data_IF_925026876470
#
_entry.id   IF_925026876470
#
_cell.length_a   1.000
_cell.length_b   1.000
_cell.length_c   1.000
_cell.angle_alpha   90.00
_cell.angle_beta   90.00
_cell.angle_gamma   90.00
#
_symmetry.space_group_name_H-M   'P 1'
#
loop_
_entity.id
_entity.type
_entity.pdbx_description
1 polymer ?
#
# COMPACT_ATOMS: atom_id res chain seq x y z
N UNK A 1 -10.35 23.52 -5.52
CA UNK A 1 -11.32 22.23 -5.00
C UNK A 1 -10.61 21.12 -4.19
N UNK A 2 -10.37 20.95 -3.11
CA UNK A 2 -9.24 20.41 -2.05
C UNK A 2 -10.06 19.94 -0.53
N UNK A 3 -11.51 20.91 -0.56
CA UNK A 3 -11.87 20.90 0.54
C UNK A 3 -12.89 18.40 0.84
N UNK A 4 -12.90 17.97 -0.06
CA UNK A 4 -13.96 17.40 -0.27
C UNK A 4 -12.67 16.22 0.16
N UNK A 5 -11.33 16.35 -0.34
CA UNK A 5 -10.68 15.62 -0.17
C UNK A 5 -10.10 15.31 1.89
N UNK A 6 -9.79 16.48 1.98
CA UNK A 6 -9.41 16.73 3.44
C UNK A 6 -10.57 16.41 4.33
N UNK A 7 -11.80 15.93 4.11
CA UNK A 7 -13.01 15.86 5.13
C UNK A 7 -13.05 13.98 4.48
N UNK A 8 -12.99 13.90 3.45
CA UNK A 8 -13.01 12.28 2.95
C UNK A 8 -11.87 11.62 3.73
N UNK A 9 -10.51 12.23 3.77
CA UNK A 9 -9.09 12.00 4.18
C UNK A 9 -9.46 11.44 5.85
N UNK A 10 -10.23 12.45 6.58
CA UNK A 10 -10.62 12.51 8.36
C UNK A 10 -11.39 11.90 8.25
N UNK A 11 -12.11 11.43 7.33
CA UNK A 11 -13.83 10.72 7.86
C UNK A 11 -13.17 9.27 7.78
N UNK A 12 -12.41 8.94 6.59
CA UNK A 12 -11.62 7.36 6.21
C UNK A 12 -10.77 7.05 7.76
N UNK A 13 -10.00 7.93 8.32
CA UNK A 13 -8.98 7.61 9.30
C UNK A 13 -10.08 7.49 10.80
N UNK A 14 -11.22 8.50 10.95
CA UNK A 14 -11.95 8.32 11.50
C UNK A 14 -12.59 6.84 11.78
N UNK A 15 -13.30 6.43 10.40
CA UNK A 15 -13.92 4.60 10.14
C UNK A 15 -12.83 3.59 10.14
N UNK A 16 -11.69 4.27 10.88
CA UNK A 16 -10.89 3.17 10.54
C UNK A 16 -10.75 1.61 11.27
N UNK A 17 -11.80 1.55 12.16
CA UNK A 17 -12.50 0.19 11.91
C UNK A 17 -13.29 -0.68 11.19
N UNK A 18 -13.53 -0.04 9.97
CA UNK A 18 -13.96 -0.89 8.96
C UNK A 18 -12.91 -0.92 7.79
N UNK A 19 -12.99 -3.08 8.09
CA UNK A 19 -12.10 -3.24 7.29
C UNK A 19 -12.57 -3.79 5.56
N UNK A 20 -12.21 -2.47 4.89
CA UNK A 20 -12.47 -2.85 3.33
C UNK A 20 -12.10 -4.03 2.78
N UNK A 21 -10.96 -4.66 3.62
CA UNK A 21 -10.41 -5.69 2.59
C UNK A 21 -11.23 -7.55 3.07
N UNK A 22 -11.89 -7.37 4.29
CA UNK A 22 -12.74 -8.33 4.47
C UNK A 22 -14.12 -8.25 3.53
N UNK A 23 -14.67 -7.04 3.30
CA UNK A 23 -15.61 -6.60 2.27
C UNK A 23 -15.18 -7.15 0.66
N UNK A 24 -14.33 -7.12 0.03
CA UNK A 24 -13.69 -7.46 -0.79
C UNK A 24 -13.66 -9.43 -1.29
N UNK A 25 -12.89 -9.48 0.30
CA UNK A 25 -13.21 -10.98 0.33
C UNK A 25 -14.34 -11.54 0.33
N UNK A 26 -15.46 -11.17 1.12
CA UNK A 26 -16.60 -11.99 1.28
C UNK A 26 -17.17 -12.06 0.09
N UNK A 27 -17.41 -11.15 -1.24
CA UNK A 27 -17.65 -10.58 -2.49
C UNK A 27 -16.76 -11.43 -2.97
N UNK A 28 -15.93 -11.89 -3.56
CA UNK A 28 -14.82 -12.41 -3.82
C UNK A 28 -15.07 -14.14 -3.62
N UNK A 29 -15.19 -14.54 -2.32
CA UNK A 29 -15.41 -16.12 -1.90
C UNK A 29 -16.88 -16.16 -2.29
N UNK A 30 -17.71 -15.29 -2.70
CA UNK A 30 -18.82 -15.76 -3.15
C UNK A 30 -19.02 -15.86 -4.75
N UNK A 31 -18.60 -15.15 -5.37
CA UNK A 31 -18.19 -15.01 -6.87
C UNK A 31 -17.48 -16.47 -7.56
N UNK A 32 -16.58 -16.54 -6.29
CA UNK A 32 -16.09 -17.94 -7.12
C UNK A 32 -17.09 -19.25 -6.43
N UNK A 33 -17.52 -18.84 -5.56
CA UNK A 33 -18.57 -20.01 -5.37
C UNK A 33 -19.86 -20.09 -6.06
N UNK A 34 -20.01 -19.36 -7.09
CA UNK A 34 -21.08 -19.05 -8.09
C UNK A 34 -20.25 -19.19 -9.22
N UNK A 35 -19.54 -18.94 -9.67
CA UNK A 35 -18.70 -18.89 -11.23
C UNK A 35 -17.74 -20.24 -11.15
N UNK A 36 -16.84 -20.59 -10.07
CA UNK A 36 -16.22 -21.32 -9.97
C UNK A 36 -14.88 -21.57 -10.65
N UNK A 37 -15.12 -20.96 -11.44
CA UNK A 37 -14.05 -20.21 -12.20
C UNK A 37 -13.18 -19.34 -12.26
N UNK A 38 -12.27 -19.08 -11.99
CA UNK A 38 -10.98 -17.51 -11.70
C UNK A 38 -11.15 -16.75 -12.34
N UNK A 39 -10.67 -17.34 -13.74
CA UNK A 39 -10.30 -16.65 -15.17
C UNK A 39 -11.89 -15.98 -15.63
N UNK A 40 -13.11 -16.12 -14.81
CA UNK A 40 -14.67 -15.54 -15.19
C UNK A 40 -14.94 -14.78 -14.03
N UNK A 41 -14.79 -14.72 -12.87
CA UNK A 41 -14.48 -13.61 -11.77
C UNK A 41 -13.47 -12.44 -12.12
N UNK A 42 -12.76 -12.89 -12.75
CA UNK A 42 -11.25 -11.85 -12.79
C UNK A 42 -11.80 -11.07 -14.00
N UNK A 43 -12.38 -11.72 -14.84
CA UNK A 43 -13.04 -11.18 -16.48
C UNK A 43 -14.66 -9.96 -15.81
N UNK A 44 -15.14 -10.57 -14.75
CA UNK A 44 -16.38 -9.55 -13.80
C UNK A 44 -15.65 -8.40 -13.23
N UNK A 45 -14.34 -9.03 -12.69
CA UNK A 45 -14.15 -7.44 -12.16
C UNK A 45 -13.70 -6.26 -13.24
N UNK A 46 -12.43 -7.14 -14.28
CA UNK A 46 -11.80 -5.72 -15.26
C UNK A 46 -12.64 -5.02 -15.87
N UNK A 47 -14.58 -5.84 -15.93
CA UNK A 47 -15.87 -5.47 -16.34
C UNK A 47 -16.07 -4.27 -15.75
N UNK A 48 -16.00 -4.73 -14.33
CA UNK A 48 -16.42 -3.91 -13.43
C UNK A 48 -15.60 -2.55 -13.30
N UNK A 49 -14.21 -2.40 -13.25
CA UNK A 49 -13.31 -1.01 -13.75
C UNK A 49 -14.01 -0.62 -14.44
N UNK A 50 -13.88 -1.10 -15.29
CA UNK A 50 -14.43 -0.28 -16.93
C UNK A 50 -15.88 0.39 -17.15
N UNK A 51 -16.95 -0.40 -16.04
CA UNK A 51 -18.29 0.02 -16.02
C UNK A 51 -17.61 1.45 -15.37
N UNK A 52 -17.04 1.64 -13.95
CA UNK A 52 -17.00 2.99 -13.32
C UNK A 52 -16.10 4.13 -14.12
N UNK A 53 -15.88 3.59 -14.96
CA UNK A 53 -15.39 4.37 -15.60
C UNK A 53 -16.42 5.70 -16.28
N UNK A 54 -16.93 4.95 -16.84
CA UNK A 54 -18.77 5.54 -17.50
C UNK A 54 -18.91 6.20 -16.50
N UNK A 55 -19.57 5.39 -15.38
CA UNK A 55 -20.14 6.49 -14.20
C UNK A 55 -19.22 7.49 -13.71
N UNK A 56 -18.02 7.43 -13.66
CA UNK A 56 -17.20 8.87 -13.18
C UNK A 56 -16.96 9.82 -14.29
N UNK A 57 -17.41 9.57 -15.70
CA UNK A 57 -16.97 10.48 -16.59
C UNK A 57 -19.05 11.08 -16.85
N UNK A 58 -19.84 10.73 -16.49
CA UNK A 58 -20.97 11.12 -16.02
C UNK A 58 -21.06 12.84 -15.11
N UNK A 59 -20.57 11.76 -13.78
CA UNK A 59 -20.99 12.14 -12.80
C UNK A 59 -20.14 13.69 -12.49
N UNK A 60 -18.39 13.56 -13.25
CA UNK A 60 -17.38 14.73 -13.43
C UNK A 60 -16.26 14.60 -12.51
N UNK A 61 -15.77 15.98 -11.75
CA UNK A 61 -14.91 16.01 -10.92
C UNK A 61 -15.72 17.46 -10.27
N UNK A 62 -16.19 16.79 -9.14
CA UNK A 62 -17.10 17.72 -7.69
C UNK A 62 -16.45 17.66 -6.69
N UNK A 63 -16.73 18.26 -5.77
CA UNK A 63 -16.17 18.13 -4.78
C UNK A 63 -16.69 17.03 -3.40
N UNK A 64 -17.84 16.70 -4.14
CA UNK A 64 -18.74 15.43 -3.38
C UNK A 64 -17.42 14.11 -3.92
N UNK A 65 -17.39 14.11 -4.93
CA UNK A 65 -16.44 12.94 -5.67
C UNK A 65 -15.22 12.95 -5.15
N UNK A 66 -14.65 14.37 -4.78
CA UNK A 66 -13.44 13.87 -3.92
C UNK A 66 -13.27 13.62 -2.89
N UNK A 67 -14.88 13.50 -1.97
CA UNK A 67 -14.64 13.56 -0.77
C UNK A 67 -15.20 11.50 -1.15
N UNK A 68 -15.57 11.08 -1.98
CA UNK A 68 -15.86 10.03 -1.60
C UNK A 68 -14.59 9.17 -2.09
N UNK A 69 -14.14 9.74 -3.11
CA UNK A 69 -12.65 9.26 -3.40
C UNK A 69 -12.02 9.21 -2.52
N UNK A 70 -11.33 10.35 -1.73
CA UNK A 70 -10.52 10.39 -0.58
C UNK A 70 -10.92 9.32 0.64
N UNK A 71 -11.86 9.10 0.83
CA UNK A 71 -12.82 8.22 1.86
C UNK A 71 -12.63 6.57 1.55
N UNK A 72 -12.73 6.30 0.20
CA UNK A 72 -12.63 4.85 -0.16
C UNK A 72 -11.17 4.19 -0.43
N UNK A 73 -9.95 5.57 -0.50
CA UNK A 73 -9.14 5.23 -1.11
C UNK A 73 -8.09 5.33 -0.19
N UNK A 74 -8.37 6.20 0.50
CA UNK A 74 -7.37 6.37 1.82
C UNK A 74 -7.32 5.38 2.66
N UNK A 75 -6.52 4.06 3.31
CA UNK A 75 -6.38 3.14 3.99
C UNK A 75 -4.95 2.85 4.81
N UNK A 76 -4.81 4.14 5.64
CA UNK A 76 -3.62 3.49 6.77
C UNK A 76 -3.86 3.29 7.80
N UNK A 77 -5.00 3.02 8.18
CA UNK A 77 -5.70 3.24 9.50
C UNK A 77 -5.81 1.61 9.66
N UNK A 78 -5.95 0.63 8.66
CA UNK A 78 -5.93 -0.81 8.89
C UNK A 78 -4.69 -1.34 9.56
N UNK A 79 -3.58 -1.06 9.20
CA UNK A 79 -2.16 -1.80 9.63
C UNK A 79 -2.00 -1.72 11.08
N UNK A 80 -2.77 -0.56 11.73
CA UNK A 80 -2.47 0.12 13.30
C UNK A 80 -3.69 -1.44 14.09
N UNK A 81 -4.35 -1.64 13.48
CA UNK A 81 -5.20 -2.69 14.27
C UNK A 81 -4.53 -4.12 14.35
N UNK A 82 -3.74 -4.37 13.75
CA UNK A 82 -2.69 -5.57 13.90
C UNK A 82 -1.53 -5.65 14.91
N UNK A 83 -1.02 -3.74 15.04
CA UNK A 83 -0.42 -4.20 16.25
C UNK A 83 -0.55 -3.88 17.50
N UNK A 84 -1.55 -3.79 17.95
CA UNK A 84 -2.18 -2.86 19.51
C UNK A 84 -1.72 -4.81 20.09
N UNK A 85 -1.80 -6.11 19.75
CA UNK A 85 -1.83 -7.34 20.09
C UNK A 85 -0.27 -8.18 20.09
N UNK A 86 0.59 -7.43 19.84
CA UNK A 86 2.29 -7.88 20.27
C UNK A 86 2.55 -8.73 20.90
N UNK A 87 2.67 -10.52 20.98
CA UNK A 87 3.77 -10.58 21.94
C UNK A 87 5.19 -11.46 21.08
N UNK A 88 5.26 -11.63 19.78
CA UNK A 88 5.97 -12.37 18.97
C UNK A 88 7.07 -11.35 17.94
N UNK A 89 8.20 -11.77 17.58
CA UNK A 89 8.59 -11.00 16.48
C UNK A 89 8.05 -11.22 15.20
N UNK A 90 7.75 -12.27 14.99
CA UNK A 90 7.20 -12.81 13.64
C UNK A 90 6.07 -12.01 13.26
N UNK A 91 5.66 -11.12 14.58
CA UNK A 91 4.21 -10.14 14.22
C UNK A 91 4.43 -8.91 14.13
N UNK A 92 6.11 -8.54 14.89
CA UNK A 92 6.58 -7.45 14.16
C UNK A 92 7.39 -7.21 12.81
N UNK A 93 7.49 -8.35 11.95
CA UNK A 93 7.59 -8.20 10.88
C UNK A 93 6.51 -8.09 9.85
N UNK A 94 5.29 -8.97 10.50
CA UNK A 94 4.38 -8.19 9.61
C UNK A 94 3.91 -7.48 10.00
N UNK A 95 3.61 -7.02 11.07
CA UNK A 95 3.59 -5.26 11.47
C UNK A 95 4.13 -4.39 10.48
N UNK A 96 5.51 -4.08 10.30
CA UNK A 96 6.19 -3.33 9.46
C UNK A 96 5.94 -3.82 7.56
N UNK A 97 5.72 -4.72 7.57
CA UNK A 97 4.98 -4.97 6.21
C UNK A 97 3.71 -4.40 5.97
N UNK A 98 2.82 -4.95 6.83
CA UNK A 98 1.58 -4.07 6.91
C UNK A 98 1.04 -2.64 6.58
N UNK A 99 1.86 -1.92 7.97
CA UNK A 99 2.23 -0.61 7.57
C UNK A 99 2.89 0.09 6.25
N UNK A 100 3.65 -0.22 5.84
CA UNK A 100 4.73 -0.11 4.60
C UNK A 100 3.73 -0.32 3.54
N UNK A 101 2.47 -1.51 3.65
CA UNK A 101 2.00 -1.52 2.31
C UNK A 101 0.82 -0.37 2.24
N UNK A 102 0.32 -0.49 4.14
CA UNK A 102 -0.87 0.59 3.98
C UNK A 102 -0.45 1.89 3.58
N UNK A 103 0.74 2.59 3.93
CA UNK A 103 1.05 3.92 3.18
C UNK A 103 1.14 3.54 1.76
N UNK A 104 1.96 2.84 1.76
CA UNK A 104 2.33 2.88 -0.33
C UNK A 104 0.79 2.47 -0.71
N UNK A 105 0.08 1.19 -0.70
CA UNK A 105 -0.96 1.32 -1.54
C UNK A 105 -2.36 1.67 -1.37
N UNK A 106 -2.65 2.25 0.16
CA UNK A 106 -3.52 3.25 0.93
C UNK A 106 -3.32 4.28 0.85
N UNK A 107 -2.52 4.94 0.67
CA UNK A 107 -1.83 6.52 0.57
C UNK A 107 -1.12 7.03 -0.79
N UNK A 108 0.20 6.87 -0.86
CA UNK A 108 1.27 7.03 -1.88
C UNK A 108 0.65 6.62 -2.64
N UNK A 109 0.10 5.64 -3.51
CA UNK A 109 -0.03 5.24 -4.91
C UNK A 109 -0.91 5.83 -5.47
N UNK A 110 -2.65 5.32 -4.60
CA UNK A 110 -3.66 6.39 -5.22
C UNK A 110 -3.34 7.69 -5.06
N UNK A 111 -2.96 8.52 -4.38
CA UNK A 111 -2.65 9.99 -3.93
C UNK A 111 -1.74 10.41 -5.65
N UNK A 112 -0.46 9.18 -5.92
CA UNK A 112 -0.06 9.54 -7.11
C UNK A 112 -0.86 9.96 -8.42
N UNK A 113 -1.53 8.72 -8.69
CA UNK A 113 -2.47 8.35 -9.97
C UNK A 113 -3.51 9.63 -10.02
N UNK A 114 -4.46 10.03 -8.95
CA UNK A 114 -5.02 11.02 -9.14
C UNK A 114 -4.54 12.13 -9.01
N UNK A 115 -2.98 12.76 -9.01
CA UNK A 115 -2.02 13.87 -9.13
C UNK A 115 -1.58 13.52 -10.64
N UNK A 116 -1.00 12.75 -11.26
CA UNK A 116 -0.56 12.29 -12.86
C UNK A 116 -1.87 12.52 -13.67
N UNK A 117 -3.08 11.86 -13.21
CA UNK A 117 -4.40 11.80 -14.22
C UNK A 117 -4.72 13.33 -14.07
N UNK A 118 -4.59 13.64 -13.19
CA UNK A 118 -5.31 15.17 -12.50
C UNK A 118 -6.88 14.31 -12.70
N UNK A 119 -7.21 13.34 -12.14
CA UNK A 119 -8.82 12.40 -12.22
C UNK A 119 -8.61 11.80 -11.18
N UNK A 120 -10.22 11.15 -10.46
CA UNK A 120 -10.11 10.55 -9.36
C UNK A 120 -10.35 9.39 -9.53
N UNK A 121 -10.65 9.02 -10.87
CA UNK A 121 -11.03 7.37 -11.54
C UNK A 121 -9.97 6.53 -11.25
N UNK A 122 -8.63 7.25 -11.77
CA UNK A 122 -7.30 6.56 -11.30
C UNK A 122 -7.01 6.00 -10.19
N UNK A 123 -7.28 6.87 -9.02
CA UNK A 123 -7.14 6.34 -7.95
C UNK A 123 -7.86 5.50 -7.36
N UNK A 124 -9.32 5.24 -8.24
CA UNK A 124 -10.34 4.51 -7.49
C UNK A 124 -9.78 3.43 -8.50
N UNK A 125 -9.07 2.97 -9.34
CA UNK A 125 -8.86 1.98 -10.33
C UNK A 125 -7.41 0.98 -9.53
N UNK A 126 -6.53 2.24 -9.10
CA UNK A 126 -5.44 1.67 -8.23
C UNK A 126 -5.67 0.98 -6.90
N UNK A 127 -7.03 1.29 -5.89
CA UNK A 127 -7.29 0.98 -5.34
C UNK A 127 -8.14 -0.44 -5.22
N UNK A 128 -8.89 -0.57 -6.31
CA UNK A 128 -9.51 -1.67 -6.83
C UNK A 128 -8.68 -3.14 -6.99
N UNK A 129 -8.04 -2.58 -7.98
CA UNK A 129 -6.31 -3.23 -8.17
C UNK A 129 -5.56 -3.76 -7.35
N UNK A 130 -5.45 -3.40 -6.26
CA UNK A 130 -4.64 -3.52 -4.67
C UNK A 130 -5.28 -4.44 -3.95
N UNK A 131 -7.26 -3.87 -3.86
CA UNK A 131 -7.84 -4.77 -2.78
C UNK A 131 -8.35 -6.36 -3.72
N UNK A 132 -8.25 -6.33 -5.15
CA UNK A 132 -8.04 -7.74 -5.80
C UNK A 132 -7.24 -8.43 -5.93
N UNK A 133 -6.20 -7.85 -5.64
CA UNK A 133 -4.91 -8.29 -5.70
C UNK A 133 -4.49 -9.29 -4.45
N UNK A 134 -5.04 -8.42 -3.09
CA UNK A 134 -4.97 -9.09 -1.82
C UNK A 134 -5.85 -10.02 -1.92
N UNK A 135 -7.02 -10.76 -2.09
CA UNK A 135 -8.22 -11.42 -1.66
C UNK A 135 -8.00 -12.46 -3.27
N UNK A 136 -7.40 -12.47 -4.44
CA UNK A 136 -7.91 -13.53 -5.48
C UNK A 136 -6.34 -13.84 -5.92
N UNK A 137 -6.04 -14.73 -5.94
CA UNK A 137 -4.65 -15.62 -7.07
C UNK A 137 -5.09 -14.77 -9.22
N UNK A 138 -5.69 -13.56 -8.80
CA UNK A 138 -5.75 -13.96 -10.13
C UNK A 138 -4.46 -13.12 -11.41
N UNK A 139 -4.30 -13.73 -12.23
CA UNK A 139 -2.98 -13.60 -13.27
C UNK A 139 -3.26 -12.01 -13.94
N UNK A 140 -3.82 -11.78 -14.35
CA UNK A 140 -4.19 -10.34 -15.02
C UNK A 140 -4.08 -8.93 -13.97
N UNK A 141 -5.08 -9.28 -12.53
CA UNK A 141 -4.57 -8.11 -11.49
C UNK A 141 -3.06 -8.65 -10.98
N UNK A 142 -2.92 -9.27 -10.81
CA UNK A 142 -1.54 -9.74 -9.96
C UNK A 142 -0.18 -8.42 -10.92
N UNK A 143 -0.48 -8.66 -12.44
CA UNK A 143 0.54 -8.10 -13.44
C UNK A 143 0.12 -6.36 -13.30
N UNK A 144 -0.95 -6.44 -13.19
CA UNK A 144 -1.49 -4.77 -13.18
C UNK A 144 -0.86 -3.99 -11.66
N UNK A 145 -1.48 -4.91 -10.72
CA UNK A 145 -0.60 -4.19 -9.23
C UNK A 145 1.16 -4.01 -9.54
N UNK A 146 1.56 -5.22 -10.14
CA UNK A 146 2.71 -5.05 -10.12
C UNK A 146 3.73 -3.83 -10.74
N UNK A 147 2.89 -3.33 -11.71
CA UNK A 147 3.36 -2.25 -13.05
C UNK A 147 3.11 -1.11 -12.15
N UNK A 148 1.61 -0.74 -11.70
CA UNK A 148 1.38 0.48 -11.47
C UNK A 148 1.94 0.85 -10.03
N UNK A 149 2.16 -0.29 -8.99
CA UNK A 149 2.91 -0.18 -7.73
C UNK A 149 4.91 0.19 -7.87
N UNK A 150 4.97 0.41 -9.00
CA UNK A 150 6.85 0.22 -9.31
C UNK A 150 6.80 1.59 -9.29
N UNK A 151 6.50 2.93 -9.71
CA UNK A 151 6.41 4.18 -9.60
C UNK A 151 6.21 5.10 -8.08
N UNK A 152 5.02 4.57 -7.62
CA UNK A 152 4.80 5.08 -6.45
C UNK A 152 5.78 4.02 -4.97
N UNK A 153 6.28 2.62 -5.34
CA UNK A 153 7.18 2.28 -4.51
C UNK A 153 8.48 2.90 -4.75
N UNK A 154 9.21 3.29 -5.78
CA UNK A 154 10.42 4.28 -6.28
C UNK A 154 10.21 5.49 -4.97
N UNK A 155 8.67 6.35 -5.07
CA UNK A 155 8.71 7.61 -4.50
C UNK A 155 9.08 7.14 -2.72
N UNK A 156 8.16 6.25 -2.18
CA UNK A 156 8.37 5.96 -1.14
C UNK A 156 9.80 5.19 -0.70
N UNK A 157 10.17 4.88 -1.29
CA UNK A 157 11.87 4.43 -1.30
C UNK A 157 12.68 5.75 -1.10
N UNK A 158 12.55 6.78 -2.18
CA UNK A 158 12.83 7.97 -2.06
C UNK A 158 13.17 8.73 -0.33
N UNK A 159 11.55 8.43 -0.10
CA UNK A 159 11.52 9.14 1.18
C UNK A 159 11.77 8.35 2.23
N UNK A 160 11.96 7.00 2.31
CA UNK A 160 12.70 6.05 3.55
C UNK A 160 13.76 6.40 3.63
N UNK A 161 15.27 6.76 2.03
CA UNK A 161 16.29 6.55 2.11
C UNK A 161 16.58 7.84 2.78
N UNK A 162 15.86 9.21 2.66
CA UNK A 162 16.28 10.50 2.93
C UNK A 162 16.20 10.18 5.27
N UNK A 163 15.24 9.61 5.15
CA UNK A 163 14.72 9.43 7.16
C UNK A 163 15.73 8.26 7.63
N UNK A 164 16.59 7.61 6.44
CA UNK A 164 17.36 6.89 6.83
C UNK A 164 18.69 7.48 7.37
N UNK A 165 19.28 8.14 6.09
CA UNK A 165 20.39 8.79 6.06
C UNK A 165 19.90 10.09 7.82
N UNK A 166 19.03 10.78 7.96
CA UNK A 166 19.31 11.74 8.99
C UNK A 166 19.24 10.73 10.25
N UNK A 167 18.58 9.78 10.22
CA UNK A 167 18.14 8.53 11.49
C UNK A 167 19.77 7.99 12.10
N UNK A 168 20.15 7.28 10.46
CA UNK A 168 21.48 6.11 11.16
C UNK A 168 23.31 7.10 10.25
N UNK A 169 22.72 8.20 9.87
CA UNK A 169 24.12 8.73 9.31
C UNK A 169 25.05 8.30 8.82
N UNK A 170 24.32 7.31 7.88
CA UNK A 170 25.19 6.27 6.73
C UNK A 170 23.79 6.36 5.70
N UNK A 171 25.15 6.02 4.49
CA UNK A 171 24.32 6.24 3.12
C UNK A 171 24.16 4.75 2.99
N UNK A 172 24.63 3.56 3.58
CA UNK A 172 24.96 2.32 2.81
C UNK A 172 23.89 1.00 3.02
N UNK A 173 22.52 0.71 2.28
CA UNK A 173 22.06 -0.18 2.17
C UNK A 173 22.06 -1.19 1.83
N UNK A 174 22.39 -2.51 2.18
CA UNK A 174 22.69 -3.62 1.31
C UNK A 174 21.05 -4.43 0.99
N UNK A 175 20.85 -4.47 -0.35
CA UNK A 175 20.10 -5.02 -0.76
C UNK A 175 20.32 -6.20 -1.35
N UNK A 176 21.08 -6.97 -1.34
CA UNK A 176 21.91 -8.38 -1.19
C UNK A 176 21.61 -8.66 -3.06
N UNK A 177 22.11 -8.14 -4.09
CA UNK A 177 21.79 -8.17 -5.54
C UNK A 177 20.49 -8.08 -5.74
N UNK A 178 19.30 -8.06 -4.94
CA UNK A 178 18.04 -8.40 -4.87
C UNK A 178 17.59 -6.75 -5.67
N UNK A 179 18.00 -5.75 -5.59
CA UNK A 179 17.42 -4.38 -5.90
C UNK A 179 16.61 -4.09 -6.99
N UNK A 180 17.40 -4.19 -8.10
CA UNK A 180 16.36 -4.35 -9.39
C UNK A 180 15.28 -5.21 -9.63
N UNK A 181 15.39 -6.82 -9.32
CA UNK A 181 14.76 -7.19 -9.41
C UNK A 181 13.78 -7.36 -8.14
N UNK A 182 13.67 -7.01 -7.27
CA UNK A 182 12.85 -6.34 -6.24
C UNK A 182 11.83 -5.42 -6.88
N UNK A 183 12.33 -4.12 -7.68
CA UNK A 183 11.37 -3.49 -7.93
C UNK A 183 10.43 -3.88 -9.09
N UNK A 184 10.82 -4.60 -9.87
CA UNK A 184 10.04 -4.97 -11.02
C UNK A 184 9.18 -6.21 -10.44
N UNK A 185 9.47 -7.15 -9.84
CA UNK A 185 8.79 -8.87 -9.64
C UNK A 185 7.57 -8.23 -8.61
N UNK A 186 8.68 -7.52 -7.56
CA UNK A 186 7.93 -7.18 -6.08
C UNK A 186 8.06 -5.72 -5.27
N UNK A 187 7.23 -4.72 -5.91
CA UNK A 187 7.62 -3.36 -5.62
C UNK A 187 7.50 -3.33 -4.39
N UNK A 188 6.70 -4.10 -3.80
CA UNK A 188 6.53 -3.86 -2.12
C UNK A 188 7.84 -4.23 -1.17
N UNK A 189 8.72 -4.82 -1.58
CA UNK A 189 9.74 -5.81 -0.95
C UNK A 189 11.32 -4.58 -0.22
N UNK A 190 11.48 -3.71 -1.62
CA UNK A 190 12.34 -2.66 -1.58
C UNK A 190 11.59 -1.85 -0.27
N UNK A 191 10.48 -1.01 -0.20
CA UNK A 191 9.91 -0.49 1.05
C UNK A 191 10.29 -1.17 2.49
N UNK A 192 9.70 -2.61 2.25
CA UNK A 192 9.59 -3.44 3.50
C UNK A 192 11.38 -3.63 4.01
N UNK A 193 12.30 -3.61 3.23
CA UNK A 193 13.58 -3.74 3.52
C UNK A 193 14.37 -2.46 4.22
N UNK A 194 13.62 -1.84 3.46
CA UNK A 194 14.15 -0.08 3.77
C UNK A 194 13.55 0.42 5.41
N UNK A 195 12.32 0.08 5.62
CA UNK A 195 11.38 0.05 6.89
C UNK A 195 12.12 -0.31 7.99
N UNK A 196 12.70 -1.70 7.80
CA UNK A 196 13.62 -2.53 8.50
C UNK A 196 14.52 -1.66 8.69
N UNK A 197 15.39 -1.84 7.88
CA UNK A 197 16.84 -0.60 8.07
C UNK A 197 16.85 0.81 8.89
N UNK A 198 15.33 1.40 8.70
CA UNK A 198 14.94 3.08 9.23
C UNK A 198 15.08 2.23 10.43
N UNK A 199 14.89 1.00 11.39
CA UNK A 199 14.20 0.93 12.52
C UNK A 199 15.60 -0.09 13.13
N UNK A 200 16.93 0.17 12.25
CA UNK A 200 17.86 -1.09 12.75
C UNK A 200 17.60 -2.23 12.96
N UNK A 201 17.27 -3.10 11.64
CA UNK A 201 16.47 -4.64 12.38
C UNK A 201 16.53 -5.06 11.31
N UNK A 202 16.87 -6.78 10.78
CA UNK A 202 16.70 -7.66 10.14
C UNK A 202 15.37 -7.92 9.57
N UNK A 203 15.05 -7.88 8.69
CA UNK A 203 14.43 -8.34 7.41
C UNK A 203 14.37 -9.18 7.17
N UNK A 204 13.50 -10.43 7.52
CA UNK A 204 12.91 -12.18 6.94
C UNK A 204 11.79 -11.90 5.69
N UNK A 205 12.44 -12.12 4.46
CA UNK A 205 11.84 -12.58 4.00
C UNK A 205 11.52 -14.07 3.54
N UNK A 206 10.47 -14.57 3.53
CA UNK A 206 9.78 -16.45 2.97
C UNK A 206 9.31 -15.94 1.48
N UNK A 207 10.48 -17.28 0.58
CA UNK A 207 9.81 -17.07 -0.59
C UNK A 207 9.93 -18.40 -1.30
N UNK A 208 8.80 -19.15 -1.64
CA UNK A 208 9.06 -20.40 -2.52
C UNK A 208 9.78 -20.18 -3.96
N UNK A 209 10.47 -21.61 -4.48
CA UNK A 209 11.34 -21.76 -5.57
C UNK A 209 11.88 -23.12 -5.93
N UNK A 210 10.79 -23.45 -7.10
CA UNK A 210 11.15 -25.16 -7.45
C UNK A 210 11.00 -26.13 -6.07
N UNK A 211 9.60 -25.17 -5.33
CA UNK A 211 9.42 -26.61 -4.47
C UNK A 211 10.02 -26.87 -3.21
N UNK A 212 10.91 -25.79 -2.81
CA UNK A 212 11.37 -25.61 -2.06
C UNK A 212 11.36 -24.16 -1.19
N UNK A 213 11.12 -24.17 0.05
CA UNK A 213 10.97 -22.85 0.61
C UNK A 213 12.33 -21.78 1.35
N UNK A 214 12.25 -21.00 1.06
CA UNK A 214 13.63 -20.07 1.05
C UNK A 214 13.61 -19.18 1.89
N UNK A 215 14.24 -18.22 3.19
CA UNK A 215 13.79 -17.39 3.88
C UNK A 215 15.40 -16.44 3.40
N UNK A 216 15.38 -15.27 3.25
CA UNK A 216 16.33 -14.68 3.07
C UNK A 216 16.53 -13.42 4.11
N UNK A 217 17.33 -12.92 5.09
CA UNK A 217 17.98 -11.91 5.67
C UNK A 217 18.19 -10.79 4.62
N UNK A 218 17.47 -9.75 5.13
CA UNK A 218 18.24 -8.27 4.59
C UNK A 218 19.01 -7.84 6.03
N UNK A 219 19.99 -7.28 6.27
CA UNK A 219 20.36 -6.62 7.24
C UNK A 219 21.24 -7.29 7.90
N UNK A 220 22.56 -6.56 8.72
CA UNK A 220 23.29 -7.26 9.84
C UNK A 220 23.10 -6.57 11.34
N UNK A 221 21.44 -6.64 11.32
CA UNK A 221 21.48 -5.35 13.23
C UNK A 221 21.18 -7.07 14.21
N UNK A 222 21.66 -6.44 15.41
CA UNK A 222 21.27 -7.30 16.23
C UNK A 222 20.14 -6.72 17.35
N UNK A 223 20.12 -5.63 17.27
CA UNK A 223 18.90 -5.21 17.97
C UNK A 223 18.24 -6.03 18.64
N UNK A 224 17.35 -5.77 19.78
CA UNK A 224 16.23 -6.35 20.31
C UNK A 224 15.29 -5.20 19.46
N UNK A 225 14.05 -6.29 19.28
CA UNK A 225 12.89 -5.84 18.58
C UNK A 225 11.70 -5.36 19.27
N UNK A 226 11.62 -4.16 19.82
CA UNK A 226 10.95 -3.63 20.95
C UNK A 226 9.20 -3.35 20.00
N UNK A 227 8.19 -3.15 20.95
CA UNK A 227 7.14 -1.83 21.08
C UNK A 227 7.25 -0.99 20.72
N UNK A 228 8.25 -0.22 21.07
CA UNK A 228 9.09 0.83 20.70
C UNK A 228 9.25 1.74 19.47
N UNK A 229 9.73 -0.14 18.69
CA UNK A 229 10.28 0.39 17.49
C UNK A 229 9.40 0.57 16.23
N UNK A 230 7.88 -0.25 16.86
CA UNK A 230 6.78 -0.22 15.71
C UNK A 230 5.73 1.12 15.66
N UNK A 231 6.05 1.32 17.26
CA UNK A 231 5.29 3.29 17.69
C UNK A 231 5.94 4.10 16.81
N UNK A 232 7.76 4.20 17.33
CA UNK A 232 8.73 4.96 16.18
C UNK A 232 8.24 5.03 14.53
N UNK A 233 8.19 3.87 14.19
CA UNK A 233 8.26 3.69 12.95
C UNK A 233 6.66 4.20 12.14
N UNK A 234 5.35 3.63 13.26
CA UNK A 234 3.91 4.80 12.74
C UNK A 234 4.36 5.93 12.98
N UNK A 235 4.94 7.15 13.49
CA UNK A 235 5.47 8.11 13.23
C UNK A 235 5.61 8.86 12.34
N UNK A 236 6.73 7.51 11.59
CA UNK A 236 7.53 7.97 10.76
C UNK A 236 6.34 7.76 9.60
N UNK A 237 5.84 7.06 9.39
CA UNK A 237 4.31 6.65 8.43
C UNK A 237 3.52 7.14 8.44
N UNK A 238 2.85 8.47 9.51
CA UNK A 238 1.94 9.25 9.86
C UNK A 238 2.89 10.52 8.99
N UNK A 239 3.89 10.44 9.19
CA UNK A 239 4.66 11.89 9.20
C UNK A 239 5.05 11.87 7.70
N UNK A 240 5.35 11.29 6.53
CA UNK A 240 5.47 10.67 5.27
C UNK A 240 3.98 11.19 4.83
N UNK A 241 2.91 10.22 5.40
CA UNK A 241 1.53 10.27 5.08
C UNK A 241 1.25 11.99 4.77
N UNK A 242 0.80 12.61 6.34
CA UNK A 242 0.94 14.11 6.39
C UNK A 242 2.05 14.87 5.02
N UNK A 243 3.04 14.91 5.13
CA UNK A 243 3.99 15.51 3.99
C UNK A 243 3.33 15.10 2.63
N UNK A 244 3.10 14.19 2.29
CA UNK A 244 2.91 13.63 1.17
C UNK A 244 0.86 13.87 0.63
N UNK A 245 0.28 13.82 1.57
CA UNK A 245 -0.83 14.77 1.68
C UNK A 245 -0.40 16.28 1.32
N UNK A 246 0.19 17.09 2.25
CA UNK A 246 0.05 18.62 1.89
C UNK A 246 0.19 18.53 0.38
N UNK A 247 1.47 17.79 -0.25
CA UNK A 247 1.88 17.96 -1.95
C UNK A 247 0.86 17.70 -3.03
N UNK A 248 0.24 16.78 -2.09
CA UNK A 248 -1.15 16.43 -3.54
C UNK A 248 -2.44 17.55 -3.66
N UNK A 249 -2.35 18.30 -2.19
CA UNK A 249 -3.52 18.99 -1.86
C UNK A 249 -3.01 20.13 -2.62
N UNK A 250 -2.06 21.16 -2.76
CA UNK A 250 -0.74 22.24 -3.30
C UNK A 250 -1.48 22.12 -4.86
N UNK A 251 -0.83 20.43 -5.02
CA UNK A 251 -0.90 20.29 -6.69
C UNK A 251 -2.44 20.18 -7.46
N UNK A 252 -3.49 19.96 -6.60
CA UNK A 252 -4.95 19.83 -6.76
C UNK A 252 -5.16 21.00 -6.68
N UNK A 253 -5.12 22.14 -6.12
CA UNK A 253 -5.59 23.09 -5.94
C UNK A 253 -4.90 24.74 -6.52
N UNK A 254 -3.50 24.35 -7.47
CA UNK A 254 -2.90 24.75 -8.58
C UNK A 254 -3.64 24.50 -9.46
#
# INVERSE_FOLDING_TARGET
MGIGYVLGCLVSILLWKIDRQQIFKKINDKLIKIFREKIVVEVIYLSFIIALFFVYYYLGSNEYMNFITAFLVINISYSERYNLNLTDKIQFYKSLSLLTKGILCGFIAPLFYIMVFRNNYYGIIYFMIYQLYEVGDYVIIDFLFRITTIIPSLILQGIYYIIYIFKNRTFKIDFKEDYLSNVIKRPVLNPDIMAAYIENINFYYYFQSKNASYIKSYGNFNSKIDKECIKDYLNIVYGVAFLFFIVFLIIRIL
#
